data_IF_805055427215
#
_entry.id   IF_805055427215
#
_cell.length_a   1.000
_cell.length_b   1.000
_cell.length_c   1.000
_cell.angle_alpha   90.00
_cell.angle_beta   90.00
_cell.angle_gamma   90.00
#
_symmetry.space_group_name_H-M   'P 1'
#
loop_
_entity.id
_entity.type
_entity.pdbx_description
1 polymer ?
#
# COMPACT_ATOMS: atom_id res chain seq x y z
N UNK A 1 -3.70 7.53 6.74
CA UNK A 1 -4.72 6.68 7.82
C UNK A 1 -3.68 5.19 7.72
N UNK A 2 -4.33 4.50 9.18
CA UNK A 2 -3.55 2.86 9.94
C UNK A 2 -4.94 2.31 9.94
N UNK A 3 -4.84 1.36 9.05
CA UNK A 3 -6.37 0.69 8.69
C UNK A 3 -5.53 -0.74 9.30
N UNK A 4 -6.58 -1.11 10.51
CA UNK A 4 -6.75 -2.29 11.34
C UNK A 4 -7.27 -3.08 10.99
N UNK A 5 -7.29 -4.01 10.45
CA UNK A 5 -8.59 -5.52 10.49
C UNK A 5 -8.14 -6.36 11.91
N UNK A 6 -10.11 -5.93 12.13
CA UNK A 6 -9.92 -6.59 13.57
C UNK A 6 -11.58 -6.71 13.38
N UNK A 7 -12.03 -8.03 12.30
CA UNK A 7 -13.47 -8.67 12.62
C UNK A 7 -14.18 -9.01 13.66
N UNK A 8 -15.54 -8.34 14.02
CA UNK A 8 -16.19 -8.91 15.12
C UNK A 8 -16.97 -9.97 15.41
N UNK A 9 -16.49 -11.38 14.99
CA UNK A 9 -16.83 -12.44 14.77
C UNK A 9 -17.75 -12.80 15.56
N UNK A 10 -17.84 -12.26 16.61
CA UNK A 10 -18.87 -12.75 17.73
C UNK A 10 -20.41 -11.97 17.65
N UNK A 11 -20.33 -11.10 16.58
CA UNK A 11 -21.58 -10.35 16.55
C UNK A 11 -22.81 -10.70 15.49
N UNK A 12 -23.60 -10.56 15.97
CA UNK A 12 -24.85 -11.15 15.36
C UNK A 12 -24.33 -11.10 13.93
N UNK A 13 -24.23 -9.51 12.94
CA UNK A 13 -24.40 -9.57 11.97
C UNK A 13 -22.95 -10.24 11.14
N UNK A 14 -21.60 -10.10 11.97
CA UNK A 14 -20.79 -11.49 10.74
C UNK A 14 -21.37 -12.50 11.27
N UNK A 15 -22.38 -13.48 11.74
CA UNK A 15 -22.87 -14.91 11.96
C UNK A 15 -23.31 -14.38 11.04
N UNK A 16 -24.45 -13.54 10.80
CA UNK A 16 -25.48 -13.96 9.90
C UNK A 16 -25.33 -14.00 8.25
N UNK A 17 -24.00 -13.63 8.06
CA UNK A 17 -23.18 -14.55 6.94
C UNK A 17 -23.58 -13.74 5.62
N UNK A 18 -24.52 -12.64 5.05
CA UNK A 18 -24.98 -11.87 4.36
C UNK A 18 -23.95 -11.44 4.03
N UNK A 19 -24.05 -11.22 2.31
CA UNK A 19 -23.00 -10.39 1.84
C UNK A 19 -24.20 -9.59 0.63
N UNK A 20 -23.41 -8.48 0.38
CA UNK A 20 -23.86 -7.25 -0.36
C UNK A 20 -23.01 -7.28 -1.95
N UNK A 21 -23.52 -6.39 -2.79
CA UNK A 21 -22.44 -5.82 -3.83
C UNK A 21 -22.18 -4.66 -3.77
N UNK A 22 -20.99 -4.02 -3.48
CA UNK A 22 -20.85 -2.76 -2.64
C UNK A 22 -21.50 -2.05 -3.93
N UNK A 23 -22.22 -1.08 -3.42
CA UNK A 23 -22.56 0.24 -4.72
C UNK A 23 -22.57 1.43 -4.00
N UNK A 24 -22.02 1.85 -2.89
CA UNK A 24 -21.94 3.05 -2.34
C UNK A 24 -20.96 2.91 -0.78
N UNK A 25 -20.99 4.12 -0.48
CA UNK A 25 -20.54 4.16 1.21
C UNK A 25 -21.34 5.26 1.72
N UNK A 26 -21.59 4.98 3.23
CA UNK A 26 -22.26 6.09 3.90
C UNK A 26 -20.91 5.95 5.55
N UNK A 27 -21.37 7.70 5.58
CA UNK A 27 -20.43 8.12 6.62
C UNK A 27 -21.55 8.53 7.85
N UNK A 28 -21.00 7.88 8.65
CA UNK A 28 -21.71 7.69 9.96
C UNK A 28 -20.67 9.34 11.13
N UNK A 29 -21.02 9.25 12.32
CA UNK A 29 -20.77 9.55 13.26
C UNK A 29 -21.41 8.74 14.59
N UNK A 30 -20.82 8.43 15.67
CA UNK A 30 -21.26 7.23 16.67
C UNK A 30 -22.06 7.76 17.69
N UNK A 31 -22.61 9.12 17.29
CA UNK A 31 -23.90 9.99 18.11
C UNK A 31 -23.99 9.89 19.98
N UNK A 32 -22.35 9.89 20.27
CA UNK A 32 -22.21 9.97 21.89
C UNK A 32 -20.93 10.76 22.16
N UNK A 33 -20.16 11.00 22.85
CA UNK A 33 -19.21 11.56 23.67
C UNK A 33 -17.71 10.57 23.53
N UNK A 34 -17.71 10.00 23.04
CA UNK A 34 -16.91 8.71 23.09
C UNK A 34 -15.99 8.47 21.42
N UNK A 35 -14.69 9.12 22.08
CA UNK A 35 -13.47 9.31 20.94
C UNK A 35 -12.95 8.44 20.90
N UNK A 36 -13.16 6.94 21.77
CA UNK A 36 -12.54 5.46 21.29
C UNK A 36 -13.25 4.33 20.83
N UNK A 37 -12.93 3.85 19.71
CA UNK A 37 -13.09 2.91 18.88
C UNK A 37 -13.08 1.42 19.60
N UNK A 38 -12.83 1.06 20.36
CA UNK A 38 -12.33 0.09 21.36
C UNK A 38 -13.62 -0.28 22.28
N UNK A 39 -14.59 0.86 22.89
CA UNK A 39 -15.88 1.04 23.14
C UNK A 39 -16.48 0.08 22.74
N UNK A 40 -16.87 0.65 21.03
CA UNK A 40 -18.35 -0.17 20.32
C UNK A 40 -17.34 -0.73 20.04
N UNK A 41 -16.20 -1.82 19.46
CA UNK A 41 -15.75 -2.45 18.88
C UNK A 41 -16.49 -4.16 20.09
N UNK A 42 -16.06 -3.37 21.70
CA UNK A 42 -16.01 -4.20 22.79
C UNK A 42 -18.02 -4.54 22.59
N UNK A 43 -18.67 -3.51 22.28
CA UNK A 43 -20.40 -3.19 22.43
C UNK A 43 -20.88 -3.99 21.31
N UNK A 44 -20.09 -4.02 20.21
CA UNK A 44 -20.78 -5.06 18.89
C UNK A 44 -20.39 -6.32 18.33
N UNK A 45 -19.39 -6.55 19.24
CA UNK A 45 -19.07 -8.21 19.37
C UNK A 45 -19.63 -8.78 20.22
N UNK A 46 -21.23 -9.17 19.93
CA UNK A 46 -21.81 -10.04 21.16
C UNK A 46 -23.18 -10.72 19.78
N UNK A 47 -23.72 -11.21 20.48
CA UNK A 47 -24.20 -12.39 19.46
C UNK A 47 -25.28 -11.09 19.40
N UNK A 48 -25.97 -10.40 20.40
CA UNK A 48 -27.67 -9.67 20.76
C UNK A 48 -26.88 -8.31 20.21
N UNK A 49 -26.17 -8.47 19.35
CA UNK A 49 -26.15 -6.68 18.61
C UNK A 49 -26.54 -6.26 17.45
N UNK A 50 -27.33 -4.96 17.26
CA UNK A 50 -28.26 -5.11 17.16
C UNK A 50 -28.09 -4.19 15.76
N UNK A 51 -26.47 -3.49 15.78
CA UNK A 51 -26.02 -2.52 15.39
C UNK A 51 -24.46 -2.87 14.69
N UNK A 52 -24.25 -2.82 13.51
CA UNK A 52 -22.65 -3.27 13.00
C UNK A 52 -22.41 -2.24 12.19
N UNK A 53 -21.08 -1.62 11.43
CA UNK A 53 -20.72 -0.97 10.73
C UNK A 53 -19.55 -1.67 10.28
N UNK A 54 -18.82 -1.42 8.73
CA UNK A 54 -17.55 -1.79 8.63
C UNK A 54 -16.36 -1.21 9.10
N UNK A 55 -16.44 0.20 9.23
CA UNK A 55 -14.94 0.64 9.69
C UNK A 55 -15.64 1.40 10.93
N UNK A 56 -14.53 1.60 12.35
CA UNK A 56 -14.47 3.02 12.66
C UNK A 56 -13.36 3.72 12.57
N UNK A 57 -13.47 5.26 12.58
CA UNK A 57 -12.21 6.22 12.01
C UNK A 57 -12.31 6.84 13.90
N UNK A 58 -10.73 6.81 13.73
CA UNK A 58 -10.15 7.93 15.13
C UNK A 58 -9.48 9.16 14.80
N UNK A 59 -9.59 10.19 15.50
CA UNK A 59 -8.70 11.23 15.29
C UNK A 59 -7.22 11.10 14.93
N UNK A 60 -6.49 10.16 15.45
CA UNK A 60 -5.10 9.66 15.37
C UNK A 60 -4.95 8.90 14.04
N UNK A 61 -5.53 8.68 13.65
CA UNK A 61 -5.90 8.34 12.04
C UNK A 61 -5.89 7.00 12.11
N UNK A 62 -5.55 6.12 13.34
CA UNK A 62 -6.31 4.66 13.09
C UNK A 62 -7.82 4.80 12.67
N UNK A 63 -7.68 3.48 11.87
CA UNK A 63 -8.75 2.86 11.16
C UNK A 63 -9.55 1.75 11.62
N UNK A 64 -10.70 1.11 11.96
CA UNK A 64 -10.64 -0.29 12.49
C UNK A 64 -11.36 -0.78 11.60
N UNK A 65 -10.95 -1.96 11.10
CA UNK A 65 -12.11 -2.64 9.90
C UNK A 65 -12.86 -3.38 10.10
N UNK A 66 -13.98 -3.63 10.69
CA UNK A 66 -14.53 -4.70 12.16
C UNK A 66 -15.70 -5.26 11.45
N UNK A 67 -15.95 -5.05 10.13
CA UNK A 67 -16.42 -6.29 9.19
C UNK A 67 -15.80 -5.83 8.12
N UNK A 68 -16.00 -7.05 6.95
CA UNK A 68 -15.77 -7.28 5.56
C UNK A 68 -16.45 -6.34 4.87
N UNK A 69 -16.00 -5.93 4.12
CA UNK A 69 -16.35 -4.57 2.84
C UNK A 69 -17.59 -5.28 2.56
N UNK A 70 -17.80 -6.47 2.12
CA UNK A 70 -18.57 -7.58 1.15
C UNK A 70 -20.01 -7.84 2.17
N UNK A 71 -19.35 -7.49 3.14
CA UNK A 71 -20.43 -8.55 4.31
C UNK A 71 -21.82 -7.48 4.62
N UNK A 72 -23.09 -7.65 5.07
CA UNK A 72 -23.84 -6.72 5.06
C UNK A 72 -23.81 -5.84 6.50
N UNK A 73 -23.83 -4.56 6.37
CA UNK A 73 -23.74 -4.30 7.58
C UNK A 73 -25.16 -4.16 8.43
N UNK A 74 -25.41 -3.94 9.48
CA UNK A 74 -26.62 -3.20 10.24
C UNK A 74 -26.16 -1.82 10.77
N UNK A 75 -26.32 -0.66 9.68
CA UNK A 75 -25.43 0.37 10.08
C UNK A 75 -26.02 1.41 9.49
N UNK A 76 -27.58 1.60 9.31
CA UNK A 76 -28.08 2.26 8.79
C UNK A 76 -30.23 2.44 9.06
N UNK A 77 -30.39 0.92 9.36
CA UNK A 77 -31.40 0.86 10.13
C UNK A 77 -32.50 0.99 8.28
N UNK A 78 -31.56 0.95 7.60
CA UNK A 78 -32.58 0.81 5.82
C UNK A 78 -31.97 -0.08 4.82
N UNK A 79 -32.57 0.36 3.76
CA UNK A 79 -32.28 -0.55 2.65
C UNK A 79 -30.69 -0.38 1.62
N UNK A 80 -30.36 0.94 2.62
CA UNK A 80 -28.61 1.16 2.22
C UNK A 80 -27.91 -0.10 2.61
N UNK A 81 -28.34 -0.58 3.68
CA UNK A 81 -27.49 -1.83 4.51
C UNK A 81 -27.13 -3.07 3.45
N UNK A 82 -28.05 -3.02 2.23
CA UNK A 82 -27.82 -4.19 1.52
C UNK A 82 -27.13 -3.60 0.30
N UNK A 83 -26.35 -1.89 0.16
CA UNK A 83 -25.56 -1.46 -1.13
C UNK A 83 -24.66 -0.82 -0.62
N UNK A 84 -24.16 -0.24 0.17
CA UNK A 84 -23.45 0.65 1.26
C UNK A 84 -22.76 -0.26 2.70
N UNK A 85 -21.21 0.56 2.23
CA UNK A 85 -20.54 0.11 3.11
C UNK A 85 -20.55 1.13 4.77
N UNK A 86 -20.64 1.04 5.63
CA UNK A 86 -21.01 1.55 6.07
C UNK A 86 -19.98 2.14 7.21
N UNK A 87 -19.98 3.23 7.60
CA UNK A 87 -18.11 3.65 8.03
C UNK A 87 -18.43 4.65 9.18
N UNK A 88 -18.32 4.60 10.49
CA UNK A 88 -18.44 5.31 11.50
C UNK A 88 -17.03 6.23 11.71
N UNK A 89 -17.29 7.58 12.44
CA UNK A 89 -16.28 8.74 12.71
C UNK A 89 -16.68 8.68 14.61
N UNK A 90 -15.40 8.59 15.39
CA UNK A 90 -15.66 9.02 16.83
C UNK A 90 -16.05 10.50 16.60
N UNK A 91 -16.88 10.66 18.01
CA UNK A 91 -17.24 11.87 18.32
C UNK A 91 -16.38 12.53 19.28
N UNK A 92 -15.94 13.52 19.65
CA UNK A 92 -15.23 14.09 20.99
C UNK A 92 -15.91 14.10 22.37
N UNK A 93 -14.86 13.80 23.30
CA UNK A 93 -15.85 13.76 24.61
C UNK A 93 -15.79 14.99 25.22
N UNK A 94 -15.63 16.29 24.89
CA UNK A 94 -15.84 17.36 24.64
C UNK A 94 -17.32 17.65 24.45
N UNK A 95 -18.18 17.12 23.85
CA UNK A 95 -19.52 17.50 23.56
C UNK A 95 -20.50 16.58 24.33
N UNK A 96 -21.85 17.23 24.88
CA UNK A 96 -22.92 16.73 25.40
C UNK A 96 -24.06 16.80 24.36
N UNK A 97 -24.85 15.42 24.19
CA UNK A 97 -26.17 15.16 23.79
C UNK A 97 -26.99 15.90 24.00
N UNK A 98 -27.89 16.84 23.63
CA UNK A 98 -29.30 17.58 24.27
C UNK A 98 -30.47 17.37 23.59
N UNK A 99 -30.54 15.45 23.14
CA UNK A 99 -31.77 15.10 21.95
C UNK A 99 -31.81 15.42 21.06
N UNK A 100 -31.61 14.33 19.82
CA UNK A 100 -31.41 14.32 18.67
C UNK A 100 -30.33 15.06 17.92
N UNK A 101 -30.68 15.48 17.00
CA UNK A 101 -29.58 15.90 16.26
C UNK A 101 -28.59 17.48 17.26
N UNK A 102 -28.77 17.48 18.38
CA UNK A 102 -28.38 18.75 19.54
C UNK A 102 -27.57 18.35 20.10
N UNK A 103 -26.40 19.04 20.42
CA UNK A 103 -25.46 19.18 21.27
C UNK A 103 -24.61 20.30 21.46
N UNK A 104 -24.32 20.97 22.82
CA UNK A 104 -23.73 21.12 23.23
C UNK A 104 -21.94 21.36 23.62
N UNK A 105 -21.31 22.17 23.34
CA UNK A 105 -20.00 22.00 23.76
C UNK A 105 -19.64 22.08 25.32
N UNK A 106 -18.55 21.44 26.15
CA UNK A 106 -18.10 21.04 27.55
C UNK A 106 -16.82 21.93 27.85
N UNK A 107 -16.34 21.67 26.87
CA UNK A 107 -15.02 22.70 26.88
C UNK A 107 -14.40 24.00 26.51
N UNK A 108 -13.71 24.15 25.79
CA UNK A 108 -13.17 25.73 24.83
C UNK A 108 -13.71 25.35 23.77
N UNK A 109 -14.04 23.77 23.07
CA UNK A 109 -14.23 24.04 21.60
C UNK A 109 -13.10 23.48 20.91
N UNK A 110 -11.49 23.84 21.39
CA UNK A 110 -10.55 23.73 20.39
C UNK A 110 -9.99 22.19 20.22
N UNK A 111 -10.51 21.50 21.55
CA UNK A 111 -10.50 19.90 21.08
C UNK A 111 -11.83 19.39 20.01
N UNK A 112 -12.34 19.92 20.35
CA UNK A 112 -13.97 19.54 19.46
C UNK A 112 -13.19 19.82 17.84
N UNK A 113 -12.98 21.09 17.45
CA UNK A 113 -12.68 21.18 16.50
C UNK A 113 -11.53 20.28 15.90
N UNK A 114 -10.76 20.10 16.94
CA UNK A 114 -9.66 18.92 16.23
C UNK A 114 -9.46 17.90 16.25
N UNK A 115 -10.28 17.32 16.79
CA UNK A 115 -11.19 16.56 16.71
C UNK A 115 -12.32 15.72 15.25
N UNK A 116 -12.95 16.61 15.04
CA UNK A 116 -13.85 16.84 14.04
C UNK A 116 -13.06 16.66 12.74
N UNK A 117 -12.23 17.52 12.56
CA UNK A 117 -11.25 18.23 11.42
C UNK A 117 -10.26 16.60 11.43
N UNK A 118 -9.79 15.61 12.12
CA UNK A 118 -8.83 14.78 12.22
C UNK A 118 -9.88 13.64 11.62
N UNK A 119 -10.74 13.64 12.12
CA UNK A 119 -11.93 12.19 11.75
C UNK A 119 -12.07 12.61 10.30
N UNK A 120 -12.37 13.45 9.99
CA UNK A 120 -13.05 14.12 8.81
C UNK A 120 -11.48 14.04 7.61
N UNK A 121 -10.70 14.35 8.21
CA UNK A 121 -9.70 14.00 6.94
C UNK A 121 -9.38 12.29 7.10
N UNK A 122 -9.49 11.58 8.07
CA UNK A 122 -9.09 9.99 7.66
C UNK A 122 -10.31 9.33 7.47
N UNK A 123 -11.46 10.14 7.50
CA UNK A 123 -12.46 9.40 7.04
C UNK A 123 -12.25 10.00 4.95
N UNK A 124 -12.20 11.17 4.68
CA UNK A 124 -11.70 11.14 3.22
C UNK A 124 -10.62 10.58 2.59
N UNK A 125 -9.62 9.99 2.92
CA UNK A 125 -8.49 9.39 3.18
C UNK A 125 -9.41 7.70 2.97
N UNK A 126 -9.99 7.26 3.80
CA UNK A 126 -10.59 5.65 3.80
C UNK A 126 -11.85 5.69 2.35
N UNK A 127 -12.56 6.98 2.48
CA UNK A 127 -13.38 6.56 1.43
C UNK A 127 -12.43 6.86 -0.22
N UNK A 128 -11.51 7.39 -0.74
CA UNK A 128 -11.25 7.47 -1.71
C UNK A 128 -10.16 6.40 -1.54
N UNK A 129 -9.77 5.59 -0.84
CA UNK A 129 -9.45 4.41 -0.80
C UNK A 129 -10.50 3.52 -1.35
N UNK A 130 -11.78 3.27 -0.93
CA UNK A 130 -12.87 1.96 -0.87
C UNK A 130 -13.76 2.89 -2.10
N UNK A 131 -13.45 4.21 -3.08
CA UNK A 131 -14.00 4.09 -3.82
C UNK A 131 -12.92 4.08 -4.94
N UNK A 132 -11.99 3.88 -4.88
CA UNK A 132 -10.72 3.52 -6.13
C UNK A 132 -11.17 1.74 -5.67
N UNK A 133 -10.72 1.02 -4.46
CA UNK A 133 -11.48 -0.44 -4.49
C UNK A 133 -12.50 -0.95 -5.29
N UNK A 134 -13.57 -0.15 -5.26
CA UNK A 134 -14.62 -0.61 -5.65
C UNK A 134 -15.07 0.18 -7.35
N UNK A 135 -14.02 1.10 -7.71
CA UNK A 135 -14.65 1.49 -8.72
C UNK A 135 -15.72 2.72 -8.82
N UNK A 136 -15.90 2.95 -8.02
CA UNK A 136 -17.13 4.09 -7.19
C UNK A 136 -16.55 5.67 -7.66
N UNK A 137 -17.47 6.17 -8.43
CA UNK A 137 -17.26 8.07 -8.60
C UNK A 137 -18.20 8.22 -7.57
N UNK A 138 -17.02 9.18 -6.30
CA UNK A 138 -17.82 9.69 -5.35
C UNK A 138 -18.20 10.94 -5.51
N UNK A 139 -18.79 11.51 -7.05
CA UNK A 139 -19.80 12.52 -7.22
C UNK A 139 -20.70 12.03 -7.82
N UNK A 140 -21.12 10.40 -8.05
CA UNK A 140 -21.95 10.52 -8.62
C UNK A 140 -23.12 9.79 -7.22
N UNK A 141 -24.24 10.47 -8.35
CA UNK A 141 -25.75 10.24 -7.03
C UNK A 141 -25.80 9.00 -6.23
N UNK A 142 -26.02 9.26 -5.35
CA UNK A 142 -26.36 8.20 -4.41
C UNK A 142 -25.31 7.08 -3.78
N UNK A 143 -23.84 7.58 -4.35
CA UNK A 143 -22.55 6.95 -3.83
C UNK A 143 -21.73 6.93 -2.77
N UNK A 144 -21.49 8.41 -2.58
CA UNK A 144 -21.22 8.88 -1.28
C UNK A 144 -22.00 9.21 -0.09
N UNK A 145 -22.99 8.90 0.64
CA UNK A 145 -24.23 9.72 1.19
C UNK A 145 -23.70 9.56 2.77
N UNK A 146 -24.42 10.43 3.36
CA UNK A 146 -24.38 10.08 4.96
C UNK A 146 -25.66 9.81 5.13
N UNK A 147 -25.79 9.33 6.71
CA UNK A 147 -27.13 8.94 7.39
C UNK A 147 -28.38 9.79 6.77
N UNK A 148 -27.80 11.19 6.78
CA UNK A 148 -29.44 11.90 6.78
C UNK A 148 -29.53 11.91 5.25
N UNK A 149 -28.74 12.18 4.64
CA UNK A 149 -28.54 12.04 3.51
C UNK A 149 -29.36 10.55 2.65
N UNK A 150 -29.75 9.41 3.59
CA UNK A 150 -29.94 8.18 3.47
C UNK A 150 -30.98 8.18 3.60
N UNK A 151 -31.65 9.06 4.84
CA UNK A 151 -33.09 9.13 5.37
C UNK A 151 -33.93 9.63 4.46
N UNK A 152 -33.27 11.39 3.92
CA UNK A 152 -34.06 11.56 2.81
C UNK A 152 -34.20 11.22 1.53
N UNK A 153 -33.61 9.83 1.31
CA UNK A 153 -33.68 8.84 -0.05
C UNK A 153 -34.79 8.05 0.48
N UNK A 154 -34.93 7.71 1.64
CA UNK A 154 -35.64 6.72 2.23
C UNK A 154 -35.16 5.26 2.85
N UNK A 155 -33.66 4.94 2.65
CA UNK A 155 -33.01 4.39 2.44
C UNK A 155 -32.63 4.15 3.65
N UNK A 156 -32.35 5.06 4.73
CA UNK A 156 -31.70 5.00 6.19
C UNK A 156 -33.18 5.47 7.21
N UNK A 157 -32.81 4.51 8.40
CA UNK A 157 -33.72 5.37 9.64
C UNK A 157 -33.29 6.68 9.70
N UNK A 158 -34.19 7.52 10.52
CA UNK A 158 -34.31 9.21 11.04
C UNK A 158 -33.20 9.60 11.74
N UNK A 159 -31.88 9.19 11.44
CA UNK A 159 -30.43 9.75 12.40
C UNK A 159 -30.29 11.07 10.83
N UNK A 160 -29.90 12.40 11.93
CA UNK A 160 -29.37 13.06 11.15
C UNK A 160 -27.53 13.23 11.32
N UNK A 161 -27.24 12.56 11.07
CA UNK A 161 -25.08 11.95 10.90
C UNK A 161 -24.89 12.03 9.77
N UNK A 162 -24.08 12.67 9.56
CA UNK A 162 -23.00 13.65 10.16
C UNK A 162 -23.00 14.87 10.27
N UNK A 163 -24.42 15.71 9.72
CA UNK A 163 -24.17 16.87 9.54
C UNK A 163 -24.70 18.19 11.07
N UNK A 164 -25.24 17.07 11.74
CA UNK A 164 -25.19 17.54 12.95
C UNK A 164 -24.13 18.22 13.62
N UNK A 165 -22.94 17.65 13.40
CA UNK A 165 -21.75 17.81 13.84
C UNK A 165 -20.74 18.85 13.01
N UNK A 166 -20.70 18.51 11.77
CA UNK A 166 -20.05 18.93 10.62
C UNK A 166 -20.65 20.36 10.11
N UNK A 167 -21.90 20.96 10.06
CA UNK A 167 -22.10 22.25 10.09
C UNK A 167 -21.66 22.86 11.05
N UNK A 168 -21.48 22.78 11.97
CA UNK A 168 -20.73 23.51 12.79
C UNK A 168 -19.54 23.97 13.10
N UNK A 169 -18.84 23.67 12.04
CA UNK A 169 -17.26 23.62 11.11
C UNK A 169 -16.68 24.12 9.94
N UNK A 170 -18.74 24.44 9.26
CA UNK A 170 -18.00 24.36 7.87
C UNK A 170 -18.13 23.59 6.72
N UNK A 171 -18.40 22.30 7.90
CA UNK A 171 -17.91 20.81 6.49
C UNK A 171 -18.99 20.62 6.03
N UNK A 172 -19.40 20.07 4.63
CA UNK A 172 -20.29 19.45 4.09
C UNK A 172 -20.23 18.60 3.45
N UNK A 173 -21.75 17.56 2.95
CA UNK A 173 -21.25 16.82 1.92
C UNK A 173 -20.62 16.70 0.84
N UNK A 174 -20.92 17.70 0.08
CA UNK A 174 -20.87 18.18 -1.33
C UNK A 174 -18.94 18.23 -1.32
N UNK A 175 -18.73 18.90 -0.10
CA UNK A 175 -17.10 19.68 -0.43
C UNK A 175 -16.75 18.02 0.39
N UNK A 176 -16.97 16.94 1.00
CA UNK A 176 -16.48 15.58 1.25
C UNK A 176 -16.59 14.81 0.05
N UNK A 177 -17.59 14.77 -0.79
CA UNK A 177 -17.67 14.36 -1.98
C UNK A 177 -16.52 14.83 -2.78
N UNK A 178 -16.19 16.21 -3.03
CA UNK A 178 -15.58 16.84 -3.78
C UNK A 178 -13.79 17.04 -3.38
N UNK A 179 -13.41 16.34 -1.90
CA UNK A 179 -12.30 15.96 -1.24
C UNK A 179 -11.65 14.83 -1.51
N UNK A 180 -12.38 13.22 -1.57
CA UNK A 180 -12.67 12.41 -1.57
C UNK A 180 -12.12 12.24 -3.52
N UNK A 181 -12.73 12.74 -3.98
CA UNK A 181 -12.58 12.89 -5.48
C UNK A 181 -10.86 13.62 -5.97
N UNK A 182 -10.66 14.36 -5.11
CA UNK A 182 -9.10 15.16 -4.82
C UNK A 182 -8.45 14.19 -4.54
N UNK A 183 -8.76 13.60 -3.34
CA UNK A 183 -7.84 12.20 -3.01
C UNK A 183 -7.47 11.10 -4.06
N UNK A 184 -8.65 10.99 -4.41
CA UNK A 184 -8.90 9.54 -5.89
C UNK A 184 -7.65 10.63 -7.15
N UNK A 185 -7.82 11.31 -7.13
CA UNK A 185 -7.37 12.34 -8.41
C UNK A 185 -5.14 12.63 -8.62
N UNK A 186 -5.17 12.80 -7.06
CA UNK A 186 -4.09 13.17 -6.54
C UNK A 186 -3.77 13.09 -5.36
N UNK A 187 -3.17 11.89 -4.75
CA UNK A 187 -2.45 11.66 -3.28
C UNK A 187 -1.10 12.37 -3.36
N UNK A 188 -1.28 13.80 -3.32
CA UNK A 188 -0.31 14.54 -2.82
C UNK A 188 -1.07 15.97 -1.81
N UNK A 189 -0.17 16.36 -0.98
CA UNK A 189 1.17 16.20 0.03
C UNK A 189 1.12 17.42 1.07
N UNK A 190 0.61 16.67 2.42
CA UNK A 190 0.88 17.49 3.57
C UNK A 190 1.46 16.45 4.52
N UNK A 191 0.68 14.96 4.57
CA UNK A 191 0.87 14.00 6.09
C UNK A 191 1.34 13.12 5.42
N UNK A 192 2.26 12.73 4.11
CA UNK A 192 3.36 11.44 4.48
C UNK A 192 4.11 11.28 3.12
N UNK A 193 4.96 12.70 2.87
CA UNK A 193 5.96 13.14 2.54
C UNK A 193 7.17 11.78 2.45
N UNK A 194 8.22 11.59 1.44
CA UNK A 194 8.59 10.16 2.04
C UNK A 194 9.82 10.78 2.19
N UNK A 195 10.18 10.26 3.17
CA UNK A 195 11.42 10.27 3.47
C UNK A 195 12.67 9.60 2.87
N UNK A 196 14.10 10.42 2.58
CA UNK A 196 14.78 9.91 1.68
C UNK A 196 15.69 9.07 3.18
N UNK A 197 15.66 9.28 4.48
CA UNK A 197 16.70 8.55 4.94
C UNK A 197 16.08 7.62 5.57
N UNK A 198 16.81 6.50 6.21
CA UNK A 198 16.00 5.40 6.78
C UNK A 198 16.61 3.67 5.91
N UNK A 199 15.30 2.72 6.42
CA UNK A 199 16.32 1.84 6.01
C UNK A 199 15.23 0.91 4.15
N UNK A 200 15.90 0.68 3.41
CA UNK A 200 15.47 0.53 2.01
C UNK A 200 13.41 -0.64 2.59
N UNK A 201 12.60 -0.12 1.80
CA UNK A 201 11.20 -0.72 1.84
C UNK A 201 11.65 -1.92 0.94
N UNK A 202 12.57 -2.10 -0.07
CA UNK A 202 12.74 -3.17 -1.39
C UNK A 202 14.18 -4.02 -1.26
N UNK A 203 13.97 -5.24 -1.75
CA UNK A 203 15.14 -5.92 -1.58
C UNK A 203 16.05 -6.03 -2.74
N UNK A 204 17.28 -6.58 -2.98
CA UNK A 204 18.23 -6.47 -3.81
C UNK A 204 17.44 -7.66 -5.00
N UNK A 205 16.61 -8.42 -4.74
CA UNK A 205 15.89 -9.34 -5.50
C UNK A 205 14.98 -8.95 -6.90
N UNK A 206 13.91 -7.94 -5.87
CA UNK A 206 12.99 -7.12 -6.37
C UNK A 206 13.61 -6.01 -7.54
N UNK A 207 14.84 -5.03 -6.98
CA UNK A 207 15.38 -4.32 -7.63
C UNK A 207 15.72 -5.04 -9.21
N UNK A 208 16.24 -6.32 -8.66
CA UNK A 208 16.91 -7.13 -10.26
C UNK A 208 15.72 -7.65 -10.95
N UNK A 209 14.96 -8.00 -10.15
CA UNK A 209 13.31 -8.41 -10.89
C UNK A 209 12.60 -7.15 -11.64
N UNK A 210 12.73 -6.36 -11.15
CA UNK A 210 12.15 -4.71 -11.70
C UNK A 210 13.03 -4.77 -13.16
N UNK A 211 14.53 -4.67 -13.02
CA UNK A 211 15.49 -4.49 -13.82
C UNK A 211 15.06 -4.78 -14.90
N UNK A 212 15.48 -6.25 -15.12
CA UNK A 212 15.30 -7.23 -15.90
C UNK A 212 13.92 -6.74 -17.01
N UNK A 213 13.52 -6.73 -15.87
CA UNK A 213 11.75 -6.32 -16.76
C UNK A 213 11.44 -5.46 -17.83
N UNK A 214 12.60 -4.47 -17.30
CA UNK A 214 12.82 -2.79 -18.02
C UNK A 214 13.83 -2.96 -18.96
N UNK A 215 14.58 -3.75 -18.62
CA UNK A 215 15.90 -3.61 -19.43
C UNK A 215 16.25 -5.18 -19.14
N UNK A 216 15.83 -6.28 -20.20
CA UNK A 216 16.49 -7.53 -20.92
C UNK A 216 17.63 -7.54 -21.44
N UNK A 217 18.16 -6.64 -21.73
CA UNK A 217 19.20 -6.37 -22.39
C UNK A 217 20.51 -6.14 -21.48
N UNK A 218 20.01 -6.09 -20.08
CA UNK A 218 21.13 -4.95 -18.99
C UNK A 218 21.95 -6.17 -18.55
N UNK A 219 23.38 -5.83 -18.47
CA UNK A 219 24.64 -5.86 -18.39
C UNK A 219 24.23 -6.90 -17.05
N UNK A 220 25.26 -8.15 -16.65
CA UNK A 220 25.37 -8.97 -15.70
C UNK A 220 25.74 -7.74 -14.61
N UNK A 221 26.99 -7.41 -15.03
CA UNK A 221 27.42 -6.15 -14.18
C UNK A 221 26.90 -5.42 -13.28
N UNK A 222 26.00 -4.77 -13.99
CA UNK A 222 24.51 -3.84 -13.46
C UNK A 222 23.92 -4.83 -12.52
N UNK A 223 23.66 -5.64 -12.65
CA UNK A 223 22.70 -6.65 -11.75
C UNK A 223 23.84 -6.87 -10.38
N UNK A 224 24.79 -7.29 -10.78
CA UNK A 224 25.91 -8.12 -9.74
C UNK A 224 26.07 -6.56 -8.34
N UNK A 225 25.84 -5.48 -8.93
CA UNK A 225 26.22 -3.94 -8.40
C UNK A 225 24.81 -3.72 -7.17
N UNK A 226 23.64 -4.09 -7.92
CA UNK A 226 22.48 -3.56 -7.45
C UNK A 226 22.60 -3.61 -5.65
N UNK A 227 22.94 -5.19 -5.17
CA UNK A 227 23.50 -5.41 -4.02
C UNK A 227 24.24 -4.20 -2.99
N UNK A 228 24.62 -3.36 -3.47
CA UNK A 228 25.96 -2.27 -3.14
C UNK A 228 24.82 -1.06 -2.74
N UNK A 229 23.81 -0.78 -3.14
CA UNK A 229 22.55 0.08 -3.22
C UNK A 229 22.29 -0.30 -1.92
N UNK A 230 21.69 -0.98 -1.61
CA UNK A 230 21.32 -1.52 0.13
C UNK A 230 22.47 -1.25 1.02
N UNK A 231 23.60 -2.08 1.01
CA UNK A 231 24.88 -2.14 1.75
C UNK A 231 25.39 -1.02 1.97
N UNK A 232 25.42 0.44 0.87
CA UNK A 232 25.93 1.62 1.13
C UNK A 232 25.15 2.62 1.57
N UNK A 233 23.75 2.35 1.47
CA UNK A 233 22.48 3.07 1.80
C UNK A 233 22.21 2.92 3.19
N UNK A 234 22.52 2.01 3.59
CA UNK A 234 22.50 0.99 5.58
C UNK A 234 24.05 1.53 6.08
N UNK A 235 24.73 1.60 5.83
CA UNK A 235 25.66 2.51 6.42
C UNK A 235 25.36 3.47 6.46
N UNK A 236 25.03 4.68 5.43
CA UNK A 236 24.87 5.93 5.87
C UNK A 236 23.29 6.45 6.04
N UNK A 237 22.75 5.30 6.48
CA UNK A 237 21.30 5.40 7.15
C UNK A 237 20.16 6.34 5.79
N UNK A 238 20.59 6.14 4.78
CA UNK A 238 19.70 6.47 3.57
C UNK A 238 19.06 5.37 2.82
N UNK A 239 17.83 5.42 2.21
CA UNK A 239 17.57 4.35 1.62
C UNK A 239 18.23 4.18 0.26
N UNK A 240 18.48 2.79 -0.10
CA UNK A 240 19.41 2.64 -0.69
C UNK A 240 18.44 2.26 -2.22
N UNK A 241 17.22 1.64 -1.73
CA UNK A 241 16.46 1.42 -3.11
C UNK A 241 15.67 2.88 -3.59
N UNK A 242 15.80 3.72 -2.75
CA UNK A 242 15.41 5.27 -3.47
C UNK A 242 16.61 5.34 -4.24
N UNK A 243 18.15 5.41 -3.84
CA UNK A 243 19.11 5.79 -4.95
C UNK A 243 19.10 4.63 -6.00
N UNK A 244 18.97 3.20 -5.83
CA UNK A 244 18.39 2.79 -6.63
C UNK A 244 17.25 3.22 -8.06
N UNK A 245 16.27 3.59 -7.73
CA UNK A 245 15.09 3.96 -7.81
C UNK A 245 15.41 5.55 -9.27
N UNK A 246 16.31 6.29 -8.68
CA UNK A 246 16.62 7.34 -8.97
C UNK A 246 17.76 7.20 -10.50
N UNK A 247 18.75 5.76 -10.04
CA UNK A 247 19.28 5.45 -10.76
C UNK A 247 18.86 4.90 -12.03
N UNK A 248 18.03 4.41 -11.81
CA UNK A 248 17.18 3.58 -13.16
C UNK A 248 16.24 5.05 -13.51
N UNK A 249 15.90 6.28 -13.04
CA UNK A 249 15.35 7.28 -14.03
C UNK A 249 16.52 8.51 -14.24
N UNK A 250 17.77 7.90 -14.11
CA UNK A 250 18.74 9.10 -14.54
C UNK A 250 19.67 8.41 -15.78
N UNK A 251 19.54 6.91 -15.77
CA UNK A 251 19.87 6.49 -17.07
C UNK A 251 19.35 5.86 -17.92
N UNK A 252 18.26 5.66 -17.78
CA UNK A 252 17.04 4.70 -18.71
C UNK A 252 16.88 3.72 -18.16
N UNK A 253 16.83 3.38 -16.99
CA UNK A 253 16.51 1.75 -16.54
C UNK A 253 18.46 0.87 -17.25
N UNK A 254 19.13 1.99 -16.72
CA UNK A 254 20.29 1.16 -17.49
C UNK A 254 20.61 1.11 -18.94
N UNK A 255 20.04 1.57 -19.73
CA UNK A 255 20.10 1.61 -21.09
C UNK A 255 21.37 2.76 -21.57
N UNK A 256 21.14 4.01 -20.70
CA UNK A 256 22.39 5.39 -21.19
C UNK A 256 21.80 6.00 -22.29
N UNK A 257 20.77 5.28 -22.90
CA UNK A 257 20.50 5.86 -24.40
C UNK A 257 19.94 7.53 -23.82
N UNK A 258 20.53 8.39 -24.25
CA UNK A 258 20.39 9.69 -24.09
C UNK A 258 20.86 10.52 -23.29
N UNK A 259 21.50 10.00 -22.11
CA UNK A 259 21.95 10.04 -20.89
C UNK A 259 23.32 10.66 -20.83
N UNK A 260 23.74 11.57 -20.25
CA UNK A 260 24.78 12.59 -19.98
C UNK A 260 25.95 11.80 -19.44
N UNK A 261 25.86 10.73 -18.49
CA UNK A 261 26.71 9.17 -18.60
C UNK A 261 26.89 8.01 -18.88
N UNK A 262 27.70 7.66 -19.06
CA UNK A 262 27.88 5.87 -19.77
C UNK A 262 28.35 5.18 -18.30
N UNK A 263 28.03 3.61 -18.98
CA UNK A 263 28.05 2.41 -17.48
C UNK A 263 29.48 2.70 -16.99
N UNK A 264 30.95 2.92 -17.92
CA UNK A 264 31.74 2.76 -17.39
C UNK A 264 32.61 3.90 -16.47
N UNK A 265 31.75 5.04 -16.36
CA UNK A 265 31.68 6.23 -15.41
C UNK A 265 31.49 6.00 -13.99
N UNK A 266 30.83 4.84 -13.72
CA UNK A 266 30.03 4.41 -12.36
C UNK A 266 29.54 4.95 -11.91
N UNK A 267 28.96 6.39 -12.93
CA UNK A 267 27.62 6.97 -12.57
C UNK A 267 26.57 7.34 -12.70
N UNK A 268 25.62 6.54 -12.09
CA UNK A 268 24.35 6.65 -12.23
C UNK A 268 23.28 7.34 -12.07
N UNK A 269 23.45 8.12 -11.25
CA UNK A 269 22.81 9.43 -10.86
C UNK A 269 23.19 10.75 -11.41
N UNK A 270 23.38 10.66 -12.68
CA UNK A 270 24.05 11.80 -13.86
C UNK A 270 24.74 12.99 -12.66
N UNK A 271 25.34 12.59 -11.58
CA UNK A 271 25.93 13.92 -10.88
C UNK A 271 27.27 14.43 -11.32
N UNK A 272 27.01 15.18 -11.36
CA UNK A 272 28.21 16.78 -12.00
C UNK A 272 27.27 17.42 -13.38
N UNK A 273 26.39 16.56 -13.56
CA UNK A 273 25.66 16.68 -15.07
C UNK A 273 25.59 18.52 -14.74
N UNK A 274 25.74 19.59 -14.63
CA UNK A 274 24.99 21.00 -14.20
C UNK A 274 24.41 21.61 -15.83
N UNK A 275 24.99 20.92 -16.70
CA UNK A 275 24.14 21.75 -17.72
C UNK A 275 24.09 21.07 -19.14
N UNK A 276 23.03 20.98 -20.18
CA UNK A 276 23.15 20.22 -21.56
C UNK A 276 24.19 19.98 -22.00
N UNK A 277 24.52 19.15 -22.18
CA UNK A 277 25.85 18.93 -23.23
C UNK A 277 27.17 18.72 -22.35
N UNK A 278 27.36 18.87 -20.75
CA UNK A 278 28.24 18.60 -20.24
C UNK A 278 28.14 16.74 -19.57
N UNK A 279 29.43 15.98 -19.55
CA UNK A 279 29.30 14.84 -18.80
C UNK A 279 29.59 14.44 -17.22
N UNK A 280 28.73 13.71 -17.17
CA UNK A 280 28.59 13.51 -15.27
C UNK A 280 30.36 13.18 -15.51
N UNK A 281 30.47 13.29 -13.77
CA UNK A 281 31.44 12.81 -12.95
C UNK A 281 31.72 11.30 -13.13
N UNK A 282 32.92 10.15 -12.60
CA UNK A 282 33.30 9.49 -13.14
C UNK A 282 33.72 8.70 -11.83
N UNK A 283 33.73 7.56 -11.38
CA UNK A 283 34.03 6.82 -10.62
C UNK A 283 35.41 5.69 -10.24
N UNK A 284 35.99 5.39 -9.58
CA UNK A 284 36.75 3.78 -10.35
C UNK A 284 35.85 2.96 -10.06
N UNK A 285 35.61 2.15 -9.41
CA UNK A 285 34.36 1.80 -8.67
C UNK A 285 32.80 1.68 -8.59
N UNK A 286 32.21 0.99 -8.89
CA UNK A 286 30.50 1.28 -8.96
C UNK A 286 29.76 1.46 -7.36
N UNK A 287 31.07 0.80 -6.64
CA UNK A 287 30.76 0.65 -4.86
C UNK A 287 31.04 2.14 -4.99
N UNK A 288 32.35 3.09 -5.46
CA UNK A 288 32.36 4.23 -4.98
C UNK A 288 31.55 5.54 -5.44
N UNK A 289 31.00 4.91 -6.94
CA UNK A 289 30.02 5.74 -7.78
C UNK A 289 28.39 5.80 -6.74
N UNK A 290 28.25 4.87 -6.14
CA UNK A 290 26.94 4.30 -5.96
C UNK A 290 26.94 5.38 -4.17
N UNK A 291 27.99 5.04 -3.71
CA UNK A 291 28.55 5.83 -1.82
C UNK A 291 28.49 7.37 -2.80
N UNK A 292 28.68 7.73 -3.47
CA UNK A 292 28.83 9.50 -4.15
C UNK A 292 27.53 9.80 -4.11
N UNK A 293 26.37 9.16 -5.17
CA UNK A 293 25.16 9.04 -5.05
C UNK A 293 24.09 9.51 -3.32
N UNK A 294 24.80 8.24 -2.54
CA UNK A 294 23.86 7.83 -1.49
C UNK A 294 24.47 9.24 -0.48
N UNK A 295 25.94 9.25 -0.36
CA UNK A 295 26.36 10.91 0.03
C UNK A 295 25.88 11.95 -0.27
N UNK A 296 25.34 11.72 -1.98
CA UNK A 296 24.49 14.00 -2.23
C UNK A 296 23.48 13.50 -1.31
N UNK A 297 22.67 12.23 -1.80
CA UNK A 297 21.23 12.20 -0.85
C UNK A 297 21.08 12.37 0.46
N UNK A 298 22.04 12.04 1.14
CA UNK A 298 22.60 12.22 2.52
C UNK A 298 22.69 13.87 2.99
N UNK A 299 23.14 14.16 1.71
CA UNK A 299 23.70 15.96 1.83
C UNK A 299 22.01 16.60 1.85
N UNK A 300 21.34 16.41 0.68
CA UNK A 300 20.43 17.05 0.98
C UNK A 300 18.99 16.55 1.93
N UNK A 301 19.15 15.27 2.63
CA UNK A 301 18.10 14.69 3.36
C UNK A 301 18.70 15.32 4.91
N UNK A 302 19.54 15.14 5.14
CA UNK A 302 20.13 15.21 6.42
C UNK A 302 21.32 15.79 7.12
N UNK A 303 21.38 16.49 8.11
CA UNK A 303 22.72 17.19 8.60
C UNK A 303 23.88 16.59 9.29
N UNK A 304 23.51 14.91 9.45
CA UNK A 304 24.18 14.39 10.36
C UNK A 304 25.55 13.94 9.68
N UNK A 305 26.35 13.63 10.16
CA UNK A 305 27.85 13.23 9.41
C UNK A 305 28.23 11.89 8.46
N UNK A 306 28.75 12.34 7.33
CA UNK A 306 29.06 10.63 6.75
C UNK A 306 29.69 9.75 7.85
N UNK A 307 29.30 8.71 7.36
CA UNK A 307 29.67 7.09 8.02
C UNK A 307 31.38 6.59 7.38
N UNK A 308 30.92 7.01 6.24
CA UNK A 308 32.12 6.40 5.39
C UNK A 308 32.86 7.75 4.47
N UNK A 309 34.13 7.59 4.56
CA UNK A 309 35.00 8.74 3.44
C UNK A 309 34.13 9.32 2.86
N UNK A 310 34.16 10.19 2.56
CA UNK A 310 33.67 11.47 1.75
C UNK A 310 34.46 10.60 0.25
N UNK A 311 33.65 10.31 -0.71
CA UNK A 311 33.91 10.11 -2.00
C UNK A 311 32.79 11.30 -2.81
N UNK A 312 31.90 11.93 -2.87
CA UNK A 312 31.26 12.93 -3.41
C UNK A 312 31.77 14.30 -3.41
N UNK A 313 32.20 14.65 -4.24
CA UNK A 313 33.20 15.48 -4.63
C UNK A 313 31.96 17.12 -4.68
N UNK A 314 31.16 16.62 -4.93
CA UNK A 314 29.99 18.32 -5.09
C UNK A 314 29.26 18.20 -3.53
N UNK A 315 29.35 17.42 -2.28
CA UNK A 315 28.80 17.37 -1.33
C UNK A 315 28.97 18.57 -0.35
N UNK A 316 29.91 19.61 -0.55
CA UNK A 316 29.96 21.03 -0.21
C UNK A 316 29.18 21.79 -0.87
N UNK A 317 28.71 21.32 -1.70
CA UNK A 317 28.01 22.20 -2.98
C UNK A 317 26.26 22.25 -2.44
N UNK A 318 25.73 21.16 -1.09
CA UNK A 318 24.35 20.87 -1.05
C UNK A 318 24.34 21.82 -0.16
N UNK A 319 23.49 22.60 0.74
CA UNK A 319 23.02 23.11 1.22
C UNK A 319 22.42 22.05 1.97
N UNK A 320 22.67 21.70 3.08
CA UNK A 320 22.59 19.99 4.29
C UNK A 320 21.44 20.23 4.50
N UNK A 321 20.91 19.37 4.70
CA UNK A 321 18.92 19.10 4.92
C UNK A 321 17.86 19.84 4.23
N UNK A 322 18.31 20.49 3.05
CA UNK A 322 17.75 21.30 2.34
C UNK A 322 16.20 20.50 1.64
N UNK A 323 16.28 18.93 1.61
CA UNK A 323 15.04 18.08 0.88
C UNK A 323 15.31 16.84 1.63
N UNK A 324 14.76 16.73 2.79
CA UNK A 324 14.66 15.59 3.37
C UNK A 324 14.09 14.43 3.14
N UNK A 325 12.30 14.83 1.95
CA UNK A 325 11.88 13.94 1.41
C UNK A 325 12.09 13.66 -0.27
N UNK A 326 11.68 12.85 -0.99
CA UNK A 326 12.22 12.35 -2.14
C UNK A 326 11.35 13.28 -3.26
N UNK A 327 10.04 13.28 -2.66
CA UNK A 327 9.20 14.51 -3.09
C UNK A 327 9.99 15.83 -3.54
N UNK A 328 11.11 16.60 -2.40
CA UNK A 328 11.71 17.34 -2.38
C UNK A 328 13.05 17.31 -3.00
N UNK A 329 13.39 16.61 -3.78
CA UNK A 329 14.40 16.17 -4.87
C UNK A 329 14.02 17.49 -6.09
N UNK A 330 13.08 17.50 -6.08
CA UNK A 330 12.12 18.36 -7.46
C UNK A 330 12.49 19.69 -6.92
N UNK A 331 13.34 20.64 -7.43
CA UNK A 331 13.24 22.02 -6.52
C UNK A 331 11.52 22.88 -6.87
N UNK A 332 10.81 22.29 -7.69
CA UNK A 332 9.74 23.25 -7.99
C UNK A 332 8.42 22.41 -6.92
N UNK A 333 8.57 21.07 -6.65
CA UNK A 333 7.98 20.70 -5.34
C UNK A 333 8.55 20.84 -4.14
N UNK A 334 9.68 21.72 -3.68
CA UNK A 334 10.61 21.63 -2.97
C UNK A 334 10.22 22.91 -1.74
N UNK A 335 9.71 23.97 -0.67
CA UNK A 335 9.32 24.79 -0.25
C UNK A 335 10.36 25.52 0.19
N UNK A 336 11.74 25.24 0.25
CA UNK A 336 12.71 25.97 -0.13
C UNK A 336 13.53 26.49 -1.30
N UNK A 337 12.89 25.53 -2.33
CA UNK A 337 13.64 25.83 -3.95
C UNK A 337 14.71 25.18 -4.24
N UNK A 338 14.80 23.92 -3.59
CA UNK A 338 16.14 23.45 -3.43
C UNK A 338 15.75 22.14 -4.08
N UNK A 339 17.05 21.53 -4.41
CA UNK A 339 16.81 19.80 -4.80
C UNK A 339 17.82 19.40 -5.96
N UNK A 340 17.59 18.05 -6.25
CA UNK A 340 18.05 17.49 -7.08
C UNK A 340 18.41 17.96 -8.71
N UNK A 341 16.70 18.26 -9.11
CA UNK A 341 16.66 18.47 -10.30
C UNK A 341 15.70 19.69 -10.22
N UNK A 342 16.04 20.77 -11.24
CA UNK A 342 15.35 22.11 -12.14
C UNK A 342 13.89 21.25 -12.57
N UNK A 343 13.62 20.28 -13.11
CA UNK A 343 12.38 19.67 -13.83
C UNK A 343 11.25 19.29 -12.74
N UNK A 344 10.26 19.71 -13.10
CA UNK A 344 8.92 18.58 -12.52
C UNK A 344 8.87 17.97 -12.46
N UNK A 345 7.79 17.30 -10.83
CA UNK A 345 7.48 16.11 -10.94
C UNK A 345 8.36 15.04 -10.55
N UNK A 346 10.17 15.75 -10.10
CA UNK A 346 11.22 14.71 -10.20
C UNK A 346 10.92 13.54 -9.58
N UNK A 347 10.81 14.49 -7.97
CA UNK A 347 10.39 13.55 -7.20
C UNK A 347 9.54 12.21 -6.84
N UNK A 348 8.35 12.31 -7.64
CA UNK A 348 7.10 11.58 -7.93
C UNK A 348 7.57 10.41 -9.27
N UNK A 349 8.64 11.10 -10.13
CA UNK A 349 8.91 9.64 -10.96
C UNK A 349 9.75 9.34 -10.01
N UNK A 350 10.93 9.61 -9.44
CA UNK A 350 11.61 8.26 -8.40
C UNK A 350 10.64 7.16 -7.89
N UNK A 351 9.84 8.46 -7.18
CA UNK A 351 8.64 7.64 -6.36
C UNK A 351 7.91 6.52 -7.02
N UNK A 352 7.82 6.61 -8.10
CA UNK A 352 6.56 5.75 -9.08
C UNK A 352 7.45 4.71 -9.37
N UNK A 353 9.21 4.64 -9.97
CA UNK A 353 9.45 3.57 -10.27
C UNK A 353 9.88 2.75 -8.65
N UNK A 354 9.88 3.32 -7.66
CA UNK A 354 10.26 2.75 -6.06
C UNK A 354 8.88 2.18 -6.30
N UNK A 355 7.71 2.54 -5.81
CA UNK A 355 6.37 1.86 -6.32
C UNK A 355 6.47 0.48 -7.15
N UNK A 356 7.10 0.62 -8.35
CA UNK A 356 7.13 -0.64 -9.23
C UNK A 356 7.92 -1.66 -8.46
N UNK A 357 9.06 -1.24 -8.40
CA UNK A 357 9.99 -2.02 -7.88
C UNK A 357 9.71 -2.98 -6.44
N UNK A 358 8.87 -2.21 -5.62
CA UNK A 358 8.38 -2.59 -4.62
C UNK A 358 7.14 -3.56 -4.66
N UNK A 359 6.84 -3.35 -5.79
CA UNK A 359 5.53 -4.46 -5.80
C UNK A 359 6.17 -5.60 -6.91
N UNK A 360 7.03 -5.71 -7.43
CA UNK A 360 7.56 -7.16 -7.87
C UNK A 360 7.62 -8.20 -6.85
N UNK A 361 7.43 -7.80 -5.82
CA UNK A 361 7.56 -8.79 -4.29
C UNK A 361 6.01 -9.14 -4.03
N UNK A 362 5.50 -8.29 -4.54
CA UNK A 362 3.73 -8.67 -4.80
C UNK A 362 3.31 -9.86 -5.33
N UNK A 363 3.85 -9.62 -7.08
CA UNK A 363 3.37 -10.54 -7.99
C UNK A 363 3.97 -11.97 -7.60
N UNK A 364 5.21 -11.58 -7.08
CA UNK A 364 5.50 -13.12 -6.57
C UNK A 364 5.05 -13.95 -5.64
N UNK A 365 5.12 -13.43 -4.46
CA UNK A 365 4.39 -13.85 -3.78
C UNK A 365 2.75 -14.58 -3.94
N UNK A 366 1.73 -13.23 -5.04
CA UNK A 366 0.71 -13.67 -5.42
C UNK A 366 0.96 -15.03 -6.46
N UNK A 367 1.49 -15.03 -7.33
CA UNK A 367 1.91 -15.94 -8.28
C UNK A 367 2.34 -17.45 -7.02
N UNK A 368 2.84 -17.68 -6.10
CA UNK A 368 3.47 -18.58 -5.27
C UNK A 368 2.17 -19.04 -4.48
N UNK A 369 1.33 -17.78 -3.89
CA UNK A 369 0.26 -18.17 -3.33
C UNK A 369 -1.23 -19.32 -4.26
N UNK A 370 -1.42 -18.35 -5.43
CA UNK A 370 -1.62 -19.25 -6.68
C UNK A 370 -1.69 -20.49 -6.85
N UNK A 371 0.06 -21.18 -6.87
CA UNK A 371 1.28 -22.38 -7.05
C UNK A 371 0.45 -23.11 -5.78
N UNK A 372 0.49 -22.50 -4.57
CA UNK A 372 0.57 -23.37 -3.26
C UNK A 372 -0.82 -24.24 -2.69
N UNK A 373 -1.96 -23.05 -3.37
CA UNK A 373 -3.77 -23.73 -3.12
C UNK A 373 -3.66 -24.78 -3.36
N UNK A 374 -4.50 -25.99 -3.00
CA UNK A 374 -4.68 -27.28 -3.47
C UNK A 374 -5.72 -26.64 -4.70
N UNK A 375 -5.70 -27.90 -5.32
CA UNK A 375 -6.10 -27.84 -6.97
C UNK A 375 -6.41 -28.98 -7.44
N UNK A 376 -7.08 -29.43 -8.48
CA UNK A 376 -7.65 -30.59 -8.86
C UNK A 376 -6.91 -30.87 -10.00
N UNK A 377 -6.40 -31.93 -10.54
CA UNK A 377 -5.25 -32.82 -11.99
C UNK A 377 -6.07 -34.13 -12.53
N UNK A 378 -6.44 -33.69 -13.03
CA UNK A 378 -7.28 -35.14 -14.12
C UNK A 378 -5.57 -35.94 -14.71
N UNK A 379 -5.27 -37.19 -14.13
CA UNK A 379 -4.41 -38.03 -15.08
C UNK A 379 -4.81 -38.58 -15.92
N UNK A 380 -4.32 -38.74 -17.17
CA UNK A 380 -4.33 -39.62 -18.54
C UNK A 380 -4.18 -41.08 -18.63
N UNK A 381 -2.71 -41.34 -17.79
CA UNK A 381 -2.44 -42.76 -17.87
C UNK A 381 -2.63 -43.92 -16.87
N UNK A 382 -2.63 -44.59 -16.97
CA UNK A 382 -2.83 -45.89 -16.33
C UNK A 382 -1.83 -46.03 -14.90
N UNK A 383 -0.44 -45.89 -15.57
CA UNK A 383 0.52 -46.58 -14.47
C UNK A 383 1.73 -45.03 -14.39
N UNK A 384 1.02 -43.91 -14.10
CA UNK A 384 1.87 -42.68 -13.78
C UNK A 384 2.41 -42.89 -11.74
N UNK A 385 3.82 -42.95 -12.43
CA UNK A 385 4.44 -43.49 -11.34
C UNK A 385 4.64 -42.07 -9.74
N UNK A 386 4.55 -42.45 -8.75
CA UNK A 386 4.41 -41.89 -7.35
C UNK A 386 6.09 -42.10 -7.03
N UNK A 387 6.22 -41.01 -6.87
CA UNK A 387 8.14 -40.50 -6.54
C UNK A 387 8.19 -40.16 -4.98
N UNK A 388 9.47 -40.36 -4.50
CA UNK A 388 9.56 -39.99 -3.32
C UNK A 388 10.22 -38.46 -3.32
N UNK A 389 10.08 -37.91 -4.11
CA UNK A 389 10.62 -36.13 -4.28
C UNK A 389 10.39 -35.72 -5.51
N UNK A 390 10.37 -34.43 -6.25
CA UNK A 390 9.91 -33.64 -7.12
C UNK A 390 11.31 -33.99 -8.58
N UNK A 391 10.96 -35.45 -9.22
CA UNK A 391 12.25 -35.51 -10.02
C UNK A 391 12.32 -36.82 -10.42
N UNK A 392 12.84 -37.74 -11.35
CA UNK A 392 13.34 -38.50 -12.03
C UNK A 392 14.34 -39.27 -11.29
N UNK A 393 15.45 -38.30 -10.57
CA UNK A 393 16.26 -38.79 -9.94
C UNK A 393 15.68 -39.21 -8.22
N UNK A 394 14.30 -38.92 -8.14
CA UNK A 394 13.82 -39.49 -7.00
C UNK A 394 13.38 -41.17 -6.72
N UNK A 395 13.60 -41.68 -5.92
CA UNK A 395 13.25 -43.03 -5.66
C UNK A 395 11.62 -43.50 -6.02
N UNK A 396 11.22 -44.31 -6.79
CA UNK A 396 9.55 -44.91 -6.86
C UNK A 396 8.97 -45.50 -5.51
N UNK A 397 8.11 -44.43 -5.29
CA UNK A 397 7.41 -45.54 -3.90
C UNK A 397 6.79 -47.30 -4.31
N UNK A 398 7.08 -47.44 -5.16
CA UNK A 398 6.62 -48.61 -5.85
C UNK A 398 4.95 -48.77 -5.98
N UNK A 399 4.57 -47.25 -6.38
CA UNK A 399 2.71 -47.27 -6.26
C UNK A 399 2.67 -46.73 -7.74
N UNK A 400 1.58 -46.11 -8.48
CA UNK A 400 1.55 -45.23 -9.17
C UNK A 400 -0.12 -44.94 -8.96
N UNK A 401 -0.79 -44.20 -9.64
CA UNK A 401 -2.27 -43.47 -9.17
C UNK A 401 -3.00 -43.82 -10.09
N UNK A 402 -3.07 -44.45 -11.76
CA UNK A 402 -4.08 -44.56 -12.25
C UNK A 402 -4.88 -43.65 -12.66
N UNK A 403 -5.68 -43.85 -13.74
CA UNK A 403 -6.07 -42.62 -14.60
C UNK A 403 -7.51 -41.99 -13.58
N UNK A 404 -7.76 -41.08 -13.70
CA UNK A 404 -8.85 -40.65 -12.42
C UNK A 404 -8.18 -39.45 -11.77
N UNK A 405 -8.60 -38.23 -10.87
CA UNK A 405 -8.70 -37.27 -10.07
C UNK A 405 -8.38 -37.27 -9.16
N UNK A 406 -6.77 -36.37 -8.66
CA UNK A 406 -6.05 -36.23 -7.64
C UNK A 406 -6.20 -34.57 -7.37
N UNK A 407 -6.01 -34.59 -6.02
CA UNK A 407 -5.63 -32.89 -5.47
C UNK A 407 -4.23 -32.88 -5.59
N UNK A 408 -3.55 -31.71 -5.62
CA UNK A 408 -2.29 -31.25 -6.04
C UNK A 408 -2.01 -30.07 -4.95
N UNK A 409 -1.46 -30.22 -3.65
CA UNK A 409 -1.15 -29.90 -2.35
C UNK A 409 0.05 -28.49 -2.65
N UNK A 410 1.05 -29.27 -4.05
CA UNK A 410 2.53 -28.10 -3.84
C UNK A 410 2.84 -28.76 -5.10
N UNK A 411 3.34 -27.66 -5.95
CA UNK A 411 4.19 -27.59 -7.74
C UNK A 411 5.90 -27.48 -6.57
N UNK A 412 6.44 -28.67 -7.54
CA UNK A 412 7.97 -27.76 -7.80
C UNK A 412 8.34 -29.13 -9.39
N UNK A 413 9.04 -27.61 -9.75
CA UNK A 413 10.03 -28.41 -11.24
C UNK A 413 9.02 -29.30 -11.89
N UNK A 414 7.73 -28.66 -11.91
CA UNK A 414 6.87 -29.43 -13.18
C UNK A 414 6.21 -31.01 -12.80
N UNK A 415 6.62 -31.38 -11.15
CA UNK A 415 5.44 -32.16 -10.37
C UNK A 415 4.57 -31.98 -9.52
N UNK A 416 4.01 -32.50 -8.83
CA UNK A 416 2.92 -32.49 -7.79
C UNK A 416 2.92 -33.18 -6.96
N UNK A 417 2.47 -32.93 -5.78
CA UNK A 417 2.48 -33.57 -4.59
C UNK A 417 1.07 -33.79 -4.14
N UNK A 418 0.84 -35.09 -4.15
CA UNK A 418 -0.55 -35.18 -3.94
C UNK A 418 -0.92 -35.26 -2.70
N UNK A 419 -2.08 -34.58 -2.38
CA UNK A 419 -2.87 -34.42 -1.01
C UNK A 419 -2.86 -35.73 -0.03
N UNK A 420 -3.03 -37.01 -0.86
CA UNK A 420 -2.87 -38.05 -0.03
C UNK A 420 -1.09 -38.36 0.47
N UNK A 421 -0.40 -37.82 0.04
CA UNK A 421 1.25 -37.94 0.37
C UNK A 421 1.56 -36.97 1.05
N UNK A 422 1.08 -35.87 1.56
CA UNK A 422 1.11 -34.44 1.88
C UNK A 422 1.96 -34.32 3.24
N UNK A 423 1.34 -35.24 4.03
CA UNK A 423 2.45 -35.65 5.47
C UNK A 423 3.66 -35.98 5.52
N UNK A 424 3.82 -36.99 4.94
CA UNK A 424 5.04 -37.51 4.43
C UNK A 424 6.18 -36.76 3.37
N UNK A 425 5.60 -35.99 2.79
CA UNK A 425 6.01 -35.59 1.42
C UNK A 425 6.86 -36.37 0.31
N UNK A 426 6.46 -37.42 0.12
CA UNK A 426 6.80 -38.94 -0.40
C UNK A 426 6.10 -39.42 -1.79
N UNK A 427 4.81 -38.62 -2.28
CA UNK A 427 3.98 -38.63 -3.01
C UNK A 427 4.00 -37.77 -3.97
N UNK A 428 5.18 -37.17 -4.83
CA UNK A 428 5.23 -36.70 -6.24
C UNK A 428 5.07 -37.09 -7.48
N UNK A 429 4.23 -36.56 -8.19
CA UNK A 429 3.79 -37.05 -9.62
C UNK A 429 4.10 -36.02 -10.87
N UNK A 430 4.60 -36.60 -11.81
CA UNK A 430 4.54 -35.78 -12.78
C UNK A 430 3.42 -35.23 -13.48
N UNK A 431 3.87 -33.29 -13.42
CA UNK A 431 2.31 -32.72 -13.94
C UNK A 431 1.86 -33.16 -15.38
N UNK A 432 3.76 -33.22 -16.13
CA UNK A 432 3.11 -33.21 -17.60
C UNK A 432 2.28 -34.86 -18.21
N UNK A 433 1.82 -35.44 -17.79
CA UNK A 433 0.98 -36.60 -17.55
C UNK A 433 -0.93 -36.03 -17.29
N UNK A 434 -0.59 -34.74 -17.01
CA UNK A 434 -1.73 -34.34 -16.15
C UNK A 434 -2.65 -33.42 -16.47
N UNK A 435 -3.68 -32.75 -16.72
CA UNK A 435 -4.73 -31.55 -17.33
C UNK A 435 -4.82 -30.96 -15.78
N UNK A 436 -4.65 -29.62 -14.99
CA UNK A 436 -5.44 -28.80 -14.21
C UNK A 436 -6.98 -28.71 -14.79
N UNK A 437 -7.61 -28.96 -13.93
CA UNK A 437 -9.43 -28.72 -13.55
C UNK A 437 -9.27 -27.42 -12.64
#
# INVERSE_FOLDING_TARGET
MNLKQNYLTESGCYKAGKHITVKGLMIHSVGCPQPKADVFMKNWNRADANACVHAIVEPDGDVYQILPWNHRGWHCGGGANNTHIGVEMTEPATIKHAGGANWTETGDGENTKNHVLATYKYAVELFAYLCSQYNLDPLADGVVISHSEGCRRGIASNHGDVEHLWSKFGLSMEQFRKDIKAAMKGGSAADSLTAIMGKAKATADQMKSYLKKKNPSVPQSVLDMIPLYISEGEAEGVRGDMAFAQSCLETGNFTFSGSAVILSQNNFCGLGVTQRGKTGLSFDTPQLGIRAQIQHLKAYASTDKLRNALIDPRFRYVKRGCAPYAEWLGQKENPQGKGWAAGEKYGEKILSILKAVISEGKVHFMESLTLSAPYMVRVSIPDLNIRRGPGTSYPKTGKFTGVGVFTVVEEKDGWGLLKAYQEKRDGWISLAFTTRM
#
